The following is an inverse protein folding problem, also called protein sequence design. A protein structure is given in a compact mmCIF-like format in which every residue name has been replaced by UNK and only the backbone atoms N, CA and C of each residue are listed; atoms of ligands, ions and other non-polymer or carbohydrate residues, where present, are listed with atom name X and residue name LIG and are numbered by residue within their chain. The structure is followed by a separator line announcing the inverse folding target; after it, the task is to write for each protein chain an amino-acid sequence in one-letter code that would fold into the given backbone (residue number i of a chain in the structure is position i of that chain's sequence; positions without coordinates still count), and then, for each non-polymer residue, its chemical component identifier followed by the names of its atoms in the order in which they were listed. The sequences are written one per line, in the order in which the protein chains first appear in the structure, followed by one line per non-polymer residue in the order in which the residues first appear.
data_IF_035113158245
#
_entry.id   IF_035113158245
#
_cell.length_a   1.000
_cell.length_b   1.000
_cell.length_c   1.000
_cell.angle_alpha   90.00
_cell.angle_beta   90.00
_cell.angle_gamma   90.00
#
_symmetry.space_group_name_H-M   'P 1'
#
loop_
_entity.id
_entity.type
_entity.pdbx_description
1 polymer ?
#
# COMPACT_ATOMS: atom_id res chain seq x y z
N UNK A 1 7.35 -4.28 -11.97
CA UNK A 1 6.11 -4.46 -10.58
C UNK A 1 6.76 -5.14 -9.62
N UNK A 2 7.36 -6.50 -9.95
CA UNK A 2 7.99 -7.52 -8.62
C UNK A 2 8.75 -5.99 -7.76
N UNK A 3 9.56 -5.80 -8.23
CA UNK A 3 10.90 -4.80 -7.67
C UNK A 3 10.10 -3.95 -7.55
N UNK A 4 8.89 -3.28 -7.84
CA UNK A 4 8.49 -1.50 -7.71
C UNK A 4 7.57 -2.01 -6.13
N UNK A 5 7.61 -3.06 -5.73
CA UNK A 5 6.80 -3.80 -4.27
C UNK A 5 8.07 -4.14 -3.34
N UNK A 6 9.08 -4.80 -3.80
CA UNK A 6 10.24 -5.30 -2.89
C UNK A 6 11.46 -4.70 -2.65
N UNK A 7 11.94 -3.92 -3.56
CA UNK A 7 13.25 -2.91 -3.84
C UNK A 7 13.25 -1.96 -2.74
N UNK A 8 13.55 -1.57 -1.73
CA UNK A 8 13.55 -0.42 -0.69
C UNK A 8 13.51 0.97 -1.75
N UNK A 9 14.59 0.66 -2.96
CA UNK A 9 14.75 1.92 -3.96
C UNK A 9 13.31 2.59 -4.67
N UNK A 10 12.85 1.59 -4.99
CA UNK A 10 11.47 1.64 -5.68
C UNK A 10 10.49 1.76 -5.20
N UNK A 11 10.62 1.21 -3.58
CA UNK A 11 9.48 1.34 -3.29
C UNK A 11 8.98 2.50 -2.17
N UNK A 12 10.36 3.23 -2.10
CA UNK A 12 10.36 4.72 -1.60
C UNK A 12 9.84 5.56 -2.24
N UNK A 13 9.70 5.25 -3.37
CA UNK A 13 9.14 6.78 -4.66
C UNK A 13 7.54 6.36 -4.40
N UNK A 14 7.12 5.34 -3.60
CA UNK A 14 5.62 5.73 -4.04
C UNK A 14 4.88 5.20 -1.85
N UNK A 15 5.78 4.43 -1.03
CA UNK A 15 4.99 4.30 -0.04
C UNK A 15 6.50 4.42 1.03
N UNK A 16 7.14 5.38 1.27
CA UNK A 16 8.44 6.05 2.16
C UNK A 16 8.23 5.40 3.53
N UNK A 17 6.98 5.58 4.04
CA UNK A 17 7.15 4.94 5.46
C UNK A 17 7.02 3.11 5.64
N UNK A 18 7.36 2.08 4.78
CA UNK A 18 7.30 1.35 4.58
C UNK A 18 8.92 0.05 4.52
N UNK A 19 9.27 -0.19 5.55
CA UNK A 19 10.15 -0.60 5.59
C UNK A 19 10.04 -2.63 6.22
N UNK A 20 10.63 -3.17 4.80
CA UNK A 20 10.56 -4.73 5.21
C UNK A 20 11.77 -5.29 4.57
N UNK A 21 12.25 -6.99 5.28
CA UNK A 21 13.47 -7.81 4.59
C UNK A 21 12.52 -8.28 3.60
N UNK A 22 12.43 -8.69 1.93
CA UNK A 22 11.58 -9.85 1.68
C UNK A 22 12.11 -11.35 1.51
N UNK A 23 11.64 -11.87 2.67
CA UNK A 23 12.12 -13.24 3.01
C UNK A 23 11.11 -13.60 3.73
N UNK A 24 11.20 -14.89 3.70
CA UNK A 24 9.75 -15.52 4.75
C UNK A 24 10.34 -15.24 6.25
N UNK A 25 9.73 -14.87 7.07
CA UNK A 25 9.49 -13.90 8.55
C UNK A 25 10.63 -13.61 8.61
N UNK A 26 10.63 -12.46 7.49
CA UNK A 26 11.49 -10.72 7.86
C UNK A 26 10.78 -9.87 8.55
N UNK A 27 11.47 -9.38 8.85
CA UNK A 27 10.45 -8.46 9.63
C UNK A 27 9.83 -6.83 8.86
N UNK A 28 8.63 -6.67 9.17
CA UNK A 28 8.29 -5.51 8.56
C UNK A 28 7.60 -4.48 9.85
N UNK A 29 7.89 -3.12 9.15
CA UNK A 29 7.45 -2.23 10.05
C UNK A 29 6.86 -0.98 9.04
N UNK A 30 5.64 -0.24 9.55
CA UNK A 30 4.96 0.53 8.66
C UNK A 30 4.44 2.15 9.32
N UNK A 31 4.65 3.05 8.99
CA UNK A 31 4.52 4.47 9.54
C UNK A 31 3.30 4.89 8.13
N UNK A 32 2.20 5.70 8.74
CA UNK A 32 1.40 5.73 7.82
C UNK A 32 2.14 7.40 7.59
N UNK A 33 3.60 7.96 7.70
CA UNK A 33 3.71 9.14 6.69
C UNK A 33 4.89 8.88 6.28
N UNK A 34 5.18 10.07 5.88
CA UNK A 34 6.48 10.33 4.74
C UNK A 34 7.67 9.74 5.69
N UNK A 35 8.05 9.86 6.87
CA UNK A 35 9.26 9.65 7.39
C UNK A 35 8.71 8.16 8.28
N UNK A 36 9.85 7.41 8.40
CA UNK A 36 10.22 6.46 9.45
C UNK A 36 10.71 7.19 10.58
N UNK A 37 10.15 7.76 11.47
CA UNK A 37 10.06 8.37 12.74
C UNK A 37 9.20 7.84 14.18
N UNK A 38 9.64 7.50 14.83
CA UNK A 38 9.25 7.22 16.16
C UNK A 38 8.69 5.72 16.07
N UNK A 39 8.32 5.12 16.76
CA UNK A 39 7.61 3.92 16.96
C UNK A 39 6.81 4.04 15.63
N UNK A 40 7.07 2.41 14.55
CA UNK A 40 6.17 2.05 13.82
C UNK A 40 4.42 1.89 14.34
N UNK A 41 3.54 2.23 13.37
CA UNK A 41 2.17 2.07 13.87
C UNK A 41 1.85 1.03 13.30
N UNK A 42 2.16 -0.03 12.35
CA UNK A 42 2.38 -1.60 12.11
C UNK A 42 3.08 -2.22 12.25
N UNK A 43 3.88 -2.91 12.76
CA UNK A 43 4.86 -4.11 12.61
C UNK A 43 4.85 -5.67 12.97
N UNK A 44 5.04 -6.07 12.22
CA UNK A 44 4.83 -7.67 12.04
C UNK A 44 6.26 -8.65 11.27
N UNK A 45 5.84 -9.45 10.97
CA UNK A 45 6.62 -10.78 10.48
C UNK A 45 5.78 -10.87 8.94
N UNK A 46 6.64 -10.93 7.85
CA UNK A 46 6.20 -11.54 6.48
C UNK A 46 5.63 -12.82 6.70
N UNK A 47 4.29 -13.39 6.13
CA UNK A 47 3.90 -14.48 6.11
C UNK A 47 3.89 -15.21 4.94
N UNK A 48 4.23 -14.61 3.67
CA UNK A 48 4.18 -14.98 2.64
C UNK A 48 5.54 -14.20 1.71
N UNK A 49 6.67 -14.86 1.32
CA UNK A 49 7.39 -14.20 0.18
C UNK A 49 7.35 -15.11 -0.83
N UNK A 50 6.67 -15.42 -2.30
CA UNK A 50 6.51 -16.33 -3.31
C UNK A 50 7.47 -14.72 -4.11
N UNK A 51 8.48 -14.93 -5.13
CA UNK A 51 8.74 -13.92 -5.71
C UNK A 51 8.77 -15.06 -7.57
N UNK A 52 8.12 -14.20 -8.34
CA UNK A 52 7.50 -12.73 -8.76
C UNK A 52 5.98 -12.67 -8.23
N UNK A 53 5.46 -13.23 -7.55
CA UNK A 53 3.68 -13.66 -7.42
C UNK A 53 3.64 -13.13 -6.22
N UNK A 54 3.67 -13.08 -4.86
CA UNK A 54 3.03 -13.16 -3.64
C UNK A 54 3.97 -12.25 -3.02
N UNK A 55 3.75 -11.27 -2.02
CA UNK A 55 3.81 -10.74 -1.28
C UNK A 55 2.98 -10.62 0.27
N UNK A 56 3.12 -10.98 1.24
CA UNK A 56 2.33 -11.00 2.46
C UNK A 56 2.54 -10.19 3.29
N UNK A 57 2.37 -9.03 4.08
CA UNK A 57 3.14 -8.41 5.56
C UNK A 57 1.51 -8.30 6.68
N UNK A 58 1.99 -9.68 7.22
CA UNK A 58 0.85 -10.23 8.86
C UNK A 58 -0.57 -10.01 7.53
N UNK A 59 -1.85 -9.64 7.75
CA UNK A 59 -2.79 -9.22 6.54
C UNK A 59 -2.96 -8.79 5.38
N UNK A 60 -1.76 -8.01 5.07
CA UNK A 60 -1.36 -6.92 3.98
C UNK A 60 -0.98 -8.50 2.71
N UNK A 61 -1.73 -8.58 1.78
CA UNK A 61 -1.26 -9.16 0.36
C UNK A 61 -1.56 -8.72 -0.71
N UNK A 62 -0.40 -8.47 -1.01
CA UNK A 62 -0.13 -8.30 -2.71
C UNK A 62 0.36 -9.25 -3.44
N UNK A 63 -0.74 -10.05 -4.55
CA UNK A 63 -0.67 -10.35 -5.28
C UNK A 63 -0.55 -10.33 -6.97
N UNK A 64 0.88 -10.53 -7.44
CA UNK A 64 0.55 -10.18 -9.05
C UNK A 64 0.59 -11.25 -10.11
N UNK A 65 -0.46 -10.80 -10.77
CA UNK A 65 -0.78 -11.71 -12.20
C UNK A 65 -0.97 -11.05 -13.10
N UNK A 66 -0.53 -12.05 -14.38
CA UNK A 66 0.43 -11.93 -15.59
C UNK A 66 -1.53 -11.30 -16.28
N UNK A 67 -1.29 -10.09 -17.09
CA UNK A 67 -2.65 -9.92 -17.69
C UNK A 67 -2.35 -9.81 -19.58
N UNK A 68 -3.05 -9.67 -20.14
CA UNK A 68 -2.94 -9.61 -21.28
C UNK A 68 -2.03 -8.45 -22.06
N UNK A 69 -2.08 -7.40 -21.14
CA UNK A 69 -0.81 -6.44 -21.33
C UNK A 69 -0.62 -5.74 -20.06
N UNK A 70 0.86 -6.05 -19.83
CA UNK A 70 1.08 -5.55 -18.26
C UNK A 70 1.30 -6.43 -17.07
N UNK A 71 0.98 -6.17 -16.29
CA UNK A 71 0.61 -6.54 -14.56
C UNK A 71 -0.56 -6.48 -13.86
N UNK A 72 -1.46 -7.62 -13.16
CA UNK A 72 -2.30 -6.73 -12.24
C UNK A 72 -1.51 -7.32 -11.10
N UNK A 73 -1.76 -6.09 -10.42
CA UNK A 73 -1.53 -6.36 -8.99
C UNK A 73 -3.17 -6.20 -8.11
N UNK A 74 -3.20 -7.47 -7.29
CA UNK A 74 -4.26 -7.18 -6.49
C UNK A 74 -3.49 -6.88 -4.55
N UNK A 75 -4.33 -6.02 -4.39
CA UNK A 75 -3.77 -5.41 -3.28
C UNK A 75 -5.27 -5.68 -2.22
N UNK A 76 -5.18 -6.68 -1.18
CA UNK A 76 -5.78 -6.75 -0.31
C UNK A 76 -5.60 -6.54 1.24
N UNK A 77 -6.15 -6.41 2.20
CA UNK A 77 -5.98 -6.18 3.63
C UNK A 77 -7.21 -6.36 4.58
N UNK A 78 -6.92 -7.26 5.67
CA UNK A 78 -8.11 -7.79 6.90
C UNK A 78 -7.34 -6.96 7.93
N UNK A 79 -8.72 -5.99 8.38
CA UNK A 79 -8.68 -4.88 8.88
C UNK A 79 -9.42 -4.98 10.67
N UNK A 80 -8.30 -5.29 11.36
CA UNK A 80 -8.91 -5.08 12.36
C UNK A 80 -9.44 -4.23 13.73
N UNK A 81 -10.54 -4.27 14.03
CA UNK A 81 -11.23 -3.27 15.18
C UNK A 81 -11.06 -3.39 16.58
N UNK A 82 -10.55 -2.24 17.28
CA UNK A 82 -10.36 -2.69 18.34
C UNK A 82 -11.87 -1.81 18.97
N UNK A 83 -12.25 -1.86 20.12
CA UNK A 83 -13.33 -1.62 20.98
C UNK A 83 -12.90 0.28 21.25
N UNK A 84 -11.83 0.86 21.03
CA UNK A 84 -10.84 2.21 21.15
C UNK A 84 -11.52 3.05 20.24
N UNK A 85 -11.77 2.60 18.88
CA UNK A 85 -12.35 3.90 17.99
C UNK A 85 -13.48 3.69 17.40
N UNK A 86 -13.98 4.67 16.69
CA UNK A 86 -14.77 4.26 15.63
C UNK A 86 -14.01 2.78 14.62
N UNK A 87 -14.90 2.31 14.18
CA UNK A 87 -14.82 1.58 13.02
C UNK A 87 -14.55 2.11 11.57
N UNK A 88 -15.44 3.27 11.66
CA UNK A 88 -15.86 4.08 10.07
C UNK A 88 -14.69 4.69 10.12
N UNK A 89 -13.97 5.30 11.19
CA UNK A 89 -12.95 6.36 10.79
C UNK A 89 -11.71 5.67 10.55
N UNK A 90 -11.51 4.90 11.62
CA UNK A 90 -10.31 3.98 11.39
C UNK A 90 -10.47 3.06 10.24
N UNK A 91 -11.53 2.26 9.09
CA UNK A 91 -11.86 2.09 7.85
C UNK A 91 -11.58 3.31 7.01
N UNK A 92 -11.95 4.00 7.07
CA UNK A 92 -11.85 5.43 6.42
C UNK A 92 -10.12 5.83 6.36
N UNK A 93 -9.83 5.78 7.19
CA UNK A 93 -8.16 6.58 7.05
C UNK A 93 -7.77 5.51 6.61
N UNK A 94 -7.62 3.97 7.12
CA UNK A 94 -6.54 3.22 6.16
C UNK A 94 -7.04 2.78 4.48
N UNK A 95 -8.06 3.19 4.71
CA UNK A 95 -8.43 2.63 2.96
C UNK A 95 -8.23 3.68 2.66
N UNK A 96 -8.20 5.47 2.66
CA UNK A 96 -7.63 6.23 2.21
C UNK A 96 -5.98 6.60 1.95
N UNK A 97 -5.42 6.00 3.08
CA UNK A 97 -4.12 6.01 2.91
C UNK A 97 -3.66 4.77 1.63
N UNK A 98 -4.11 3.76 1.92
CA UNK A 98 -3.80 2.82 1.04
C UNK A 98 -4.25 3.06 -0.62
N UNK A 99 -5.49 3.47 -0.99
CA UNK A 99 -5.67 4.46 -2.00
C UNK A 99 -4.34 5.13 -2.77
N UNK A 100 -4.16 6.24 -1.68
CA UNK A 100 -3.54 7.30 -1.96
C UNK A 100 -1.80 6.98 -2.56
N UNK A 101 -1.58 5.21 -1.64
CA UNK A 101 0.10 5.04 -1.95
C UNK A 101 -0.59 3.97 -3.36
N UNK A 102 -1.77 3.76 -3.32
CA UNK A 102 -1.63 2.53 -4.72
C UNK A 102 -1.89 3.38 -6.36
N UNK A 103 -2.18 4.51 -6.21
CA UNK A 103 -2.32 5.73 -6.97
C UNK A 103 -0.67 6.07 -7.14
N UNK A 104 -0.37 6.41 -6.49
CA UNK A 104 1.42 6.97 -6.18
C UNK A 104 2.31 5.78 -6.96
N UNK A 105 1.85 4.76 -6.79
CA UNK A 105 2.46 3.84 -7.52
C UNK A 105 2.26 4.11 -8.90
N UNK A 106 0.73 3.40 -9.30
CA UNK A 106 0.33 3.83 -10.73
C UNK A 106 1.27 4.99 -11.42
N UNK A 107 1.13 5.51 -11.00
CA UNK A 107 1.67 7.20 -11.20
C UNK A 107 3.46 7.21 -11.47
N UNK A 108 3.99 6.22 -10.20
CA UNK A 108 5.36 6.32 -10.88
C UNK A 108 5.71 5.03 -11.57
N UNK A 109 5.23 4.30 -11.76
CA UNK A 109 5.32 2.93 -13.09
C UNK A 109 4.96 3.89 -14.54
N UNK A 110 3.91 4.42 -14.73
CA UNK A 110 3.69 5.17 -16.16
C UNK A 110 4.68 6.36 -16.25
N UNK A 111 5.14 7.24 -15.03
CA UNK A 111 5.64 8.38 -15.52
C UNK A 111 7.00 8.83 -15.00
N UNK A 112 7.08 7.98 -14.23
CA UNK A 112 8.50 8.08 -13.83
C UNK A 112 8.74 8.99 -12.59
N UNK A 113 7.61 9.80 -11.52
CA UNK A 113 7.42 10.52 -11.22
C UNK A 113 7.07 10.20 -9.92
N UNK A 114 7.54 10.32 -8.82
CA UNK A 114 6.92 10.32 -7.35
C UNK A 114 5.91 11.43 -7.83
N UNK A 115 4.08 10.99 -7.00
CA UNK A 115 3.12 11.47 -6.62
C UNK A 115 3.48 12.27 -5.26
N UNK A 116 3.94 11.39 -4.71
CA UNK A 116 4.12 11.77 -3.21
C UNK A 116 4.40 13.90 -3.20
N UNK A 117 5.78 14.07 -4.46
CA UNK A 117 6.06 15.19 -4.54
C UNK A 117 4.66 15.85 -4.93
N UNK A 118 3.72 15.53 -5.34
CA UNK A 118 2.33 15.93 -6.03
C UNK A 118 1.58 16.77 -4.71
N UNK A 119 0.64 17.72 -5.40
CA UNK A 119 -0.69 17.87 -4.40
C UNK A 119 -1.35 16.71 -4.18
N UNK A 120 -2.12 16.52 -3.18
CA UNK A 120 -3.33 15.48 -2.90
C UNK A 120 -4.11 15.45 -3.82
N UNK A 121 -4.37 14.39 -4.76
CA UNK A 121 -5.58 14.22 -5.37
C UNK A 121 -7.02 14.84 -4.31
N UNK A 122 -7.94 15.48 -5.59
CA UNK A 122 -9.09 15.58 -4.56
C UNK A 122 -9.87 14.66 -4.96
N UNK A 123 -10.11 13.50 -4.13
CA UNK A 123 -10.36 12.16 -3.93
C UNK A 123 -12.00 12.72 -3.61
N UNK A 124 -12.71 13.89 -3.20
CA UNK A 124 -13.93 13.99 -3.58
C UNK A 124 -14.82 14.20 -5.22
N UNK A 125 -13.70 14.74 -6.22
CA UNK A 125 -13.83 14.76 -7.70
C UNK A 125 -14.06 13.47 -8.11
N UNK A 126 -13.33 12.48 -7.51
CA UNK A 126 -13.19 11.28 -8.87
C UNK A 126 -14.76 10.58 -8.77
N UNK A 127 -14.41 10.13 -9.97
CA UNK A 127 -15.91 9.10 -9.95
C UNK A 127 -15.46 8.08 -9.82
N UNK A 128 -16.10 7.45 -8.61
CA UNK A 128 -16.07 6.27 -8.18
C UNK A 128 -17.23 5.40 -8.32
N UNK A 129 -17.43 4.09 -9.74
CA UNK A 129 -18.23 3.39 -9.58
C UNK A 129 -18.69 2.83 -8.35
N UNK A 130 -20.40 3.22 -8.47
CA UNK A 130 -21.05 2.62 -6.83
C UNK A 130 -21.02 3.52 -6.02
N UNK A 131 -20.28 5.02 -5.94
CA UNK A 131 -20.71 5.81 -5.03
C UNK A 131 -21.93 6.44 -5.32
N UNK A 132 -22.42 6.27 -4.08
CA UNK A 132 -24.07 6.85 -4.23
C UNK A 132 -23.99 8.27 -4.08
N UNK A 133 -24.32 9.03 -5.23
CA UNK A 133 -24.31 10.62 -5.07
C UNK A 133 -25.39 10.80 -4.30
N UNK A 134 -24.97 11.73 -3.10
CA UNK A 134 -26.19 11.93 -2.23
C UNK A 134 -27.81 12.56 -3.03
#
# INVERSE_FOLDING_TARGET
MWAAITDPAERANWVPGMRFEPVPHGRFDIWFGDACEGPAHVSGRIAACEPPRLLELGTMRFELMPAAEGCLLEFSDVLWFDASRSRFDFANAVLAGWHRFLDTLAIWLDDGVSALDLPEPDYSVVDVPGRDTP
#
